data_IF_362467348788
#
_entry.id   IF_362467348788
#
_cell.length_a   1.000
_cell.length_b   1.000
_cell.length_c   1.000
_cell.angle_alpha   90.00
_cell.angle_beta   90.00
_cell.angle_gamma   90.00
#
_symmetry.space_group_name_H-M   'P 1'
#
loop_
_entity.id
_entity.type
_entity.pdbx_description
1 polymer ?
#
# COMPACT_ATOMS: atom_id res chain seq x y z
N UNK A 1 30.08 42.93 -17.80
CA UNK A 1 31.13 43.11 -16.98
C UNK A 1 31.55 44.36 -16.27
N UNK A 2 31.41 44.18 -14.63
CA UNK A 2 31.91 45.07 -13.97
C UNK A 2 32.07 46.12 -14.24
N UNK A 3 31.28 47.05 -13.46
CA UNK A 3 32.22 47.74 -12.27
C UNK A 3 31.41 49.08 -11.27
N UNK A 4 30.97 48.72 -10.26
CA UNK A 4 30.15 49.75 -9.17
C UNK A 4 31.57 50.78 -9.11
N UNK A 5 30.78 52.08 -8.90
CA UNK A 5 31.98 53.41 -8.35
C UNK A 5 30.60 53.92 -7.13
N UNK A 6 31.57 53.67 -6.20
CA UNK A 6 31.14 54.33 -5.26
C UNK A 6 31.42 55.86 -5.06
N UNK A 7 30.48 57.19 -4.42
CA UNK A 7 31.22 58.41 -4.79
C UNK A 7 30.56 59.02 -2.90
N UNK A 8 32.36 59.01 -2.58
CA UNK A 8 32.28 59.87 -1.22
C UNK A 8 32.03 61.53 -1.15
N UNK A 9 30.96 61.69 0.26
CA UNK A 9 30.99 62.72 0.42
C UNK A 9 31.49 63.02 2.20
N UNK A 10 32.50 64.15 1.94
CA UNK A 10 33.36 64.83 3.31
C UNK A 10 32.52 65.58 4.21
N UNK A 11 33.13 65.47 5.07
CA UNK A 11 33.11 66.86 6.26
C UNK A 11 33.71 66.32 7.16
N UNK A 12 34.81 68.14 7.42
CA UNK A 12 36.30 67.73 8.30
C UNK A 12 35.43 68.54 9.50
N UNK A 13 35.69 68.80 10.57
CA UNK A 13 35.39 69.69 11.43
C UNK A 13 36.90 69.14 12.48
N UNK A 14 37.92 70.05 13.24
CA UNK A 14 39.19 69.89 13.51
C UNK A 14 38.93 70.80 14.81
N UNK A 15 39.20 69.88 16.38
CA UNK A 15 39.95 70.83 17.28
C UNK A 15 40.80 70.03 17.75
N UNK A 16 41.94 70.17 18.10
CA UNK A 16 43.10 69.83 18.69
C UNK A 16 43.42 69.67 20.29
N UNK A 17 44.11 68.36 20.63
CA UNK A 17 45.05 68.28 22.19
C UNK A 17 44.65 66.91 22.53
N UNK A 18 46.13 66.32 22.10
CA UNK A 18 46.58 65.39 23.45
C UNK A 18 45.71 64.65 24.46
N UNK A 19 45.86 62.96 24.73
CA UNK A 19 47.34 61.99 24.76
C UNK A 19 46.41 60.69 24.52
N UNK A 20 47.20 59.58 23.73
CA UNK A 20 47.43 58.35 23.93
C UNK A 20 46.24 57.10 23.89
N UNK A 21 46.01 56.47 22.58
CA UNK A 21 45.27 55.56 22.32
C UNK A 21 45.95 54.14 22.70
N UNK A 22 45.10 53.01 22.52
CA UNK A 22 44.28 52.39 21.72
C UNK A 22 43.00 52.00 21.98
N UNK A 23 41.89 52.18 21.51
CA UNK A 23 40.80 51.43 20.06
C UNK A 23 40.18 49.75 21.07
N UNK A 24 38.44 50.20 20.96
CA UNK A 24 37.83 49.63 20.14
C UNK A 24 36.39 50.57 20.42
N UNK A 25 35.84 50.70 19.57
CA UNK A 25 34.63 51.57 19.31
C UNK A 25 33.16 51.35 19.66
N UNK A 26 32.55 51.68 19.77
CA UNK A 26 31.30 51.67 19.77
C UNK A 26 30.13 51.15 18.75
N UNK A 27 29.44 50.13 19.07
CA UNK A 27 28.65 49.87 18.12
C UNK A 27 27.68 50.44 18.05
N UNK A 28 26.70 51.20 17.02
CA UNK A 28 25.98 51.07 16.42
C UNK A 28 24.48 50.71 16.97
N UNK A 29 23.17 51.29 17.89
CA UNK A 29 21.88 50.47 18.17
C UNK A 29 21.80 49.26 17.16
N UNK A 30 21.48 47.94 17.31
CA UNK A 30 21.09 47.28 16.64
C UNK A 30 19.73 47.68 16.04
N UNK A 31 19.40 47.87 14.58
CA UNK A 31 17.74 47.51 13.89
C UNK A 31 18.00 46.19 14.13
N UNK A 32 16.92 45.88 15.12
CA UNK A 32 16.15 44.58 15.31
C UNK A 32 15.66 44.18 14.33
N UNK A 33 16.29 43.09 13.22
CA UNK A 33 15.87 42.61 12.40
C UNK A 33 15.18 41.62 13.11
N UNK A 34 13.41 41.82 12.76
CA UNK A 34 12.30 40.74 13.20
C UNK A 34 13.13 39.44 11.91
N UNK A 35 13.81 38.31 11.86
CA UNK A 35 13.71 38.09 11.63
C UNK A 35 12.59 36.58 11.44
N UNK A 36 11.92 36.41 10.37
CA UNK A 36 10.61 35.24 10.16
C UNK A 36 9.92 35.55 10.44
N UNK A 37 9.16 36.74 9.17
CA UNK A 37 8.04 36.23 8.87
C UNK A 37 7.96 34.85 8.10
N UNK A 38 7.24 33.78 8.83
CA UNK A 38 6.71 32.64 7.78
C UNK A 38 6.47 33.05 6.92
N UNK A 39 7.09 33.13 5.37
CA UNK A 39 6.90 33.12 4.21
C UNK A 39 6.69 32.04 4.13
N UNK A 40 5.30 31.52 4.12
CA UNK A 40 4.70 30.27 3.28
C UNK A 40 5.26 29.51 2.30
N UNK A 41 6.23 28.23 2.51
CA UNK A 41 6.61 27.82 1.16
C UNK A 41 5.51 26.86 0.71
N UNK A 42 5.36 26.61 -0.86
CA UNK A 42 4.12 26.04 -1.18
C UNK A 42 4.29 25.79 -2.28
N UNK A 43 3.88 24.22 -2.89
CA UNK A 43 3.92 24.29 -4.43
C UNK A 43 3.69 22.62 -4.40
N UNK A 44 3.92 22.20 -5.87
CA UNK A 44 3.76 20.54 -6.10
C UNK A 44 4.30 20.08 -5.85
N UNK A 45 3.99 18.77 -5.29
CA UNK A 45 4.72 17.46 -4.71
C UNK A 45 4.26 15.89 -5.54
N UNK A 46 3.34 16.21 -6.46
CA UNK A 46 2.57 14.87 -7.50
C UNK A 46 1.86 16.03 -8.57
N UNK A 47 1.39 14.70 -9.46
CA UNK A 47 0.41 15.08 -10.09
C UNK A 47 -1.04 15.84 -10.06
N UNK A 48 -1.05 15.95 -8.79
CA UNK A 48 -2.49 16.32 -8.34
C UNK A 48 -2.52 16.16 -6.77
N UNK A 49 -1.16 16.29 -6.12
CA UNK A 49 -0.83 16.71 -4.91
C UNK A 49 0.21 17.58 -4.53
N UNK A 50 -0.07 18.45 -3.85
CA UNK A 50 0.32 20.10 -3.63
C UNK A 50 1.15 19.74 -1.79
N UNK A 51 1.82 20.52 -1.58
CA UNK A 51 2.40 21.02 -0.24
C UNK A 51 2.36 22.47 -0.44
N UNK A 52 2.37 22.59 0.94
CA UNK A 52 2.62 23.91 2.12
C UNK A 52 3.01 23.92 3.16
N UNK A 53 4.18 24.72 3.70
CA UNK A 53 4.85 25.15 4.84
C UNK A 53 4.39 26.41 5.84
N UNK A 54 4.24 25.91 7.06
CA UNK A 54 3.60 27.12 7.90
C UNK A 54 4.29 26.73 9.54
N UNK A 55 4.99 27.60 9.75
CA UNK A 55 5.09 27.53 10.98
C UNK A 55 5.36 26.52 11.74
N UNK A 56 6.60 25.57 10.78
CA UNK A 56 7.42 24.01 10.79
C UNK A 56 5.95 22.88 10.65
N UNK A 57 5.23 22.86 9.95
CA UNK A 57 4.38 22.25 9.85
C UNK A 57 4.22 22.36 8.20
N UNK A 58 4.88 20.84 7.98
CA UNK A 58 4.32 20.62 6.25
C UNK A 58 3.29 19.66 5.80
N UNK A 59 2.27 20.77 5.25
CA UNK A 59 0.97 19.94 4.74
C UNK A 59 1.07 19.77 3.48
N UNK A 60 0.47 18.37 3.48
CA UNK A 60 0.40 17.42 1.75
C UNK A 60 -0.92 17.48 1.79
N UNK A 61 -1.28 17.97 0.62
CA UNK A 61 -2.93 17.83 0.29
C UNK A 61 -3.38 17.46 -1.16
N UNK A 62 -4.44 17.07 -1.70
CA UNK A 62 -4.84 17.20 -3.03
C UNK A 62 -5.10 15.52 -3.37
N UNK A 63 -4.54 14.92 -4.33
CA UNK A 63 -4.96 13.53 -4.47
C UNK A 63 -4.13 12.51 -5.06
N UNK A 64 -4.34 11.60 -5.06
CA UNK A 64 -2.88 10.56 -5.60
C UNK A 64 -1.76 10.22 -5.40
N UNK A 65 -1.01 9.63 -6.15
CA UNK A 65 0.41 9.61 -5.24
C UNK A 65 1.43 11.00 -5.47
N UNK A 66 2.17 11.05 -4.61
CA UNK A 66 3.30 11.98 -4.26
C UNK A 66 4.08 11.10 -5.34
N UNK A 67 4.57 12.45 -6.25
CA UNK A 67 5.66 12.25 -7.08
C UNK A 67 7.12 11.36 -6.64
N UNK A 68 7.48 10.26 -7.57
CA UNK A 68 8.82 9.47 -6.76
C UNK A 68 10.01 10.27 -7.44
N UNK A 69 10.48 10.56 -5.96
CA UNK A 69 11.47 10.96 -5.84
C UNK A 69 12.56 10.04 -5.95
N UNK A 70 13.93 10.01 -6.16
CA UNK A 70 15.36 9.68 -6.63
C UNK A 70 16.10 9.65 -4.97
N UNK A 71 15.96 10.74 -4.63
CA UNK A 71 17.35 11.10 -3.45
C UNK A 71 16.02 12.31 -2.81
N UNK A 72 16.09 12.29 -1.29
CA UNK A 72 16.02 13.91 -0.28
C UNK A 72 16.04 14.85 -0.95
N UNK A 73 17.04 15.09 -2.08
CA UNK A 73 17.63 16.38 -2.70
C UNK A 73 16.77 17.25 -3.62
N UNK A 74 15.68 16.05 -4.23
CA UNK A 74 14.59 16.17 -4.99
C UNK A 74 13.32 16.74 -4.66
N UNK A 75 13.03 16.17 -3.27
CA UNK A 75 11.77 17.09 -2.87
C UNK A 75 12.10 18.52 -2.79
N UNK A 76 10.32 18.65 -3.03
CA UNK A 76 10.31 20.32 -2.61
C UNK A 76 10.95 21.13 -1.36
N UNK A 77 10.53 20.01 -0.44
CA UNK A 77 11.07 20.78 0.92
C UNK A 77 12.31 20.73 1.11
N UNK A 78 13.37 20.23 0.67
CA UNK A 78 14.73 19.75 0.87
C UNK A 78 15.77 20.68 1.53
N UNK A 79 15.09 22.03 1.05
CA UNK A 79 15.98 22.84 2.18
C UNK A 79 15.18 23.61 3.77
N UNK A 80 14.21 23.12 3.55
CA UNK A 80 13.46 23.30 4.78
C UNK A 80 13.47 22.34 5.44
N UNK A 81 13.94 20.84 5.33
CA UNK A 81 14.00 19.80 5.93
C UNK A 81 14.14 19.45 7.34
N UNK A 82 15.32 20.60 7.83
CA UNK A 82 15.26 20.57 9.18
C UNK A 82 14.75 21.29 10.20
N UNK A 83 13.21 21.80 9.22
CA UNK A 83 12.20 22.62 10.19
C UNK A 83 11.42 22.64 10.11
N UNK A 84 10.96 21.27 9.52
CA UNK A 84 9.91 20.27 9.55
C UNK A 84 9.97 19.67 11.11
N UNK A 85 8.70 19.75 11.87
CA UNK A 85 8.05 19.39 13.08
C UNK A 85 6.94 18.73 13.05
N UNK A 86 5.97 18.85 11.98
CA UNK A 86 4.88 18.01 11.71
C UNK A 86 4.83 17.89 10.38
N UNK A 87 3.95 16.64 10.11
CA UNK A 87 3.76 16.48 8.75
C UNK A 87 2.17 16.03 8.61
N UNK A 88 1.04 16.74 7.95
CA UNK A 88 0.14 16.43 7.86
C UNK A 88 -0.31 15.91 6.60
N UNK A 89 -1.00 15.05 6.04
CA UNK A 89 -1.24 13.95 5.02
C UNK A 89 -2.66 14.48 4.69
N UNK A 90 -3.15 15.25 3.64
CA UNK A 90 -4.63 15.21 4.12
C UNK A 90 -5.04 13.96 3.26
N UNK A 91 -6.74 13.79 3.47
CA UNK A 91 -6.94 12.56 2.88
C UNK A 91 -7.08 13.06 1.37
N UNK A 92 -7.03 11.47 0.43
CA UNK A 92 -6.95 11.74 -1.30
C UNK A 92 -5.40 11.39 -1.70
N UNK A 93 -4.49 11.69 -0.75
CA UNK A 93 -3.18 11.63 -1.20
C UNK A 93 -3.21 9.98 -0.63
N UNK A 94 -2.37 8.95 -1.78
CA UNK A 94 -2.47 7.29 -1.58
C UNK A 94 -1.67 7.11 -1.29
N UNK A 95 -0.13 7.97 -1.62
CA UNK A 95 1.22 7.16 -1.81
C UNK A 95 2.15 8.10 -1.04
N UNK A 96 2.95 7.46 -0.01
CA UNK A 96 4.15 8.72 0.54
C UNK A 96 5.38 7.90 0.20
N UNK A 97 5.80 8.58 -1.12
CA UNK A 97 6.69 8.33 -1.93
C UNK A 97 8.05 8.51 -1.27
N UNK A 98 9.21 7.12 -2.16
CA UNK A 98 10.28 6.94 -1.49
C UNK A 98 11.00 8.51 -0.74
N UNK A 99 12.11 8.21 -0.07
CA UNK A 99 12.62 9.65 0.57
C UNK A 99 11.52 10.91 1.21
N UNK A 100 10.27 11.05 0.80
CA UNK A 100 9.97 12.13 0.57
C UNK A 100 10.24 12.85 2.24
N UNK A 101 10.25 11.97 3.28
CA UNK A 101 10.56 13.27 4.54
C UNK A 101 12.30 12.52 4.91
N UNK A 102 13.07 11.95 4.16
CA UNK A 102 14.21 11.61 4.73
C UNK A 102 15.10 12.76 5.39
N UNK A 103 15.78 12.47 6.43
CA UNK A 103 16.24 13.24 7.11
C UNK A 103 15.64 15.11 7.97
N UNK A 104 14.57 14.72 7.89
CA UNK A 104 13.91 15.56 8.68
C UNK A 104 13.92 15.18 9.79
N UNK A 105 15.02 15.45 10.32
CA UNK A 105 15.37 15.46 12.25
C UNK A 105 14.40 16.30 12.97
N UNK A 106 14.02 17.12 12.76
CA UNK A 106 13.33 17.67 13.88
C UNK A 106 11.67 16.98 13.77
N UNK A 107 11.48 16.56 13.10
CA UNK A 107 9.92 15.85 12.80
C UNK A 107 9.59 14.98 13.86
N UNK A 108 8.60 15.24 14.49
CA UNK A 108 8.08 14.91 15.93
C UNK A 108 6.73 14.27 15.72
N UNK A 109 6.43 14.31 14.68
CA UNK A 109 5.01 14.21 14.63
C UNK A 109 4.19 14.18 13.26
N UNK A 110 3.83 13.09 12.74
CA UNK A 110 3.34 12.62 10.98
C UNK A 110 1.74 12.25 11.69
N UNK A 111 0.85 12.44 10.62
CA UNK A 111 -0.45 12.30 10.51
C UNK A 111 -0.43 11.41 9.05
N UNK A 112 -1.18 10.47 8.64
CA UNK A 112 -1.47 9.49 8.10
C UNK A 112 -2.41 9.05 7.51
N UNK A 113 -3.50 9.09 6.33
CA UNK A 113 -4.66 9.44 6.64
C UNK A 113 -5.47 7.83 5.90
N UNK A 114 -6.29 7.85 6.08
CA UNK A 114 -7.10 6.11 5.86
C UNK A 114 -6.91 6.22 4.15
N UNK A 115 -6.74 6.90 3.08
CA UNK A 115 -6.52 6.76 1.89
C UNK A 115 -4.94 6.81 0.98
N UNK A 116 -3.81 6.60 2.50
CA UNK A 116 -2.94 6.16 1.89
C UNK A 116 -2.72 4.82 1.68
N UNK A 117 -2.26 4.13 0.54
CA UNK A 117 -2.00 2.17 0.89
C UNK A 117 -0.83 2.13 1.11
N UNK A 118 0.35 2.80 0.78
CA UNK A 118 1.94 2.43 0.87
C UNK A 118 2.86 3.60 1.02
N UNK A 119 3.53 3.22 1.84
CA UNK A 119 4.64 3.56 2.57
C UNK A 119 6.23 3.18 1.44
N UNK A 120 6.83 4.40 1.47
CA UNK A 120 8.15 4.18 0.14
C UNK A 120 9.20 4.16 0.82
N UNK A 121 10.31 3.60 0.24
CA UNK A 121 11.84 2.88 0.43
C UNK A 121 12.32 4.62 1.37
N UNK A 122 12.90 4.35 2.36
CA UNK A 122 13.75 5.05 3.19
C UNK A 122 12.63 6.48 3.40
N UNK A 123 11.75 6.62 3.41
CA UNK A 123 10.73 7.71 3.61
C UNK A 123 10.91 8.60 5.13
N UNK A 124 10.92 8.07 6.36
CA UNK A 124 11.07 8.64 7.36
C UNK A 124 12.76 8.34 7.97
N UNK A 125 13.61 8.34 7.28
CA UNK A 125 15.11 7.61 7.78
C UNK A 125 15.51 9.01 8.43
N UNK A 126 16.53 8.52 9.45
CA UNK A 126 16.59 9.75 10.34
C UNK A 126 15.43 10.87 10.56
N UNK A 127 14.64 10.70 10.97
CA UNK A 127 13.76 11.34 11.30
C UNK A 127 13.90 11.02 12.96
N UNK A 128 14.60 11.77 13.38
CA UNK A 128 15.62 11.78 15.01
C UNK A 128 14.46 12.01 15.79
N UNK A 129 13.24 12.98 15.17
CA UNK A 129 12.35 13.56 16.64
C UNK A 129 11.45 12.60 16.69
N UNK A 130 10.61 11.81 15.98
CA UNK A 130 9.75 10.65 15.98
C UNK A 130 9.39 10.17 16.86
N UNK A 131 8.53 10.43 17.76
CA UNK A 131 8.56 9.48 18.79
C UNK A 131 7.53 8.27 18.51
N UNK A 132 6.08 8.01 17.92
CA UNK A 132 5.13 7.32 17.31
C UNK A 132 5.31 7.60 16.07
N UNK A 133 4.35 6.80 15.48
CA UNK A 133 3.48 7.06 14.04
C UNK A 133 2.10 5.89 14.49
N UNK A 134 1.26 6.18 13.98
CA UNK A 134 0.31 5.12 13.75
C UNK A 134 -0.35 4.86 11.97
N UNK A 135 0.29 3.88 11.56
CA UNK A 135 -0.10 3.17 10.47
C UNK A 135 -1.47 3.02 9.99
N UNK A 136 -2.33 3.75 9.28
CA UNK A 136 -3.89 3.24 9.56
C UNK A 136 -4.14 2.12 8.07
N UNK A 137 -5.04 1.07 8.63
CA UNK A 137 -5.43 0.02 8.34
C UNK A 137 -5.76 -0.11 6.58
N UNK A 138 -5.69 1.03 5.90
CA UNK A 138 -5.46 1.03 4.14
C UNK A 138 -4.09 0.67 4.15
N UNK A 139 -2.82 1.10 4.55
CA UNK A 139 -1.43 0.82 4.19
C UNK A 139 -1.31 -0.83 4.28
N UNK A 140 -0.80 -1.54 2.78
CA UNK A 140 -0.68 -2.37 2.80
C UNK A 140 0.82 -2.68 2.43
N UNK A 141 1.74 -1.43 2.26
CA UNK A 141 3.15 -2.22 2.22
C UNK A 141 4.26 -1.02 2.87
N UNK A 142 4.89 -1.09 4.05
CA UNK A 142 5.61 -0.62 4.60
C UNK A 142 7.43 -0.76 3.96
N UNK A 143 7.77 0.09 3.17
CA UNK A 143 9.02 -0.31 2.35
C UNK A 143 10.28 -0.10 2.84
N UNK A 144 11.25 -1.13 2.39
CA UNK A 144 12.88 -0.67 3.13
C UNK A 144 13.26 0.54 3.40
N UNK A 145 13.76 -0.22 4.76
CA UNK A 145 14.32 1.58 5.39
C UNK A 145 13.51 2.23 5.69
N UNK A 146 12.15 2.14 6.30
CA UNK A 146 11.14 3.39 5.93
C UNK A 146 11.12 4.42 7.67
N UNK A 147 11.68 3.29 8.34
CA UNK A 147 11.80 4.44 9.63
C UNK A 147 13.02 3.86 10.42
N UNK A 148 14.34 3.76 9.45
CA UNK A 148 15.35 3.74 9.75
C UNK A 148 15.57 4.60 10.79
N UNK A 149 16.97 4.61 11.85
CA UNK A 149 17.49 5.07 12.37
C UNK A 149 16.49 6.62 13.05
N UNK A 150 15.33 6.27 13.30
CA UNK A 150 14.64 7.32 14.08
C UNK A 150 14.56 6.73 15.37
N UNK A 151 15.68 8.30 16.28
CA UNK A 151 16.56 7.87 17.41
C UNK A 151 15.46 8.03 18.43
N UNK A 152 14.05 8.55 18.11
CA UNK A 152 13.03 8.45 19.41
C UNK A 152 11.87 7.75 19.48
N UNK A 153 12.22 7.46 17.97
CA UNK A 153 10.70 6.56 17.76
C UNK A 153 10.74 5.41 18.82
N UNK A 154 9.52 5.27 19.38
CA UNK A 154 9.13 3.82 20.80
C UNK A 154 7.93 3.08 20.34
N UNK A 155 6.95 3.75 19.73
CA UNK A 155 5.95 3.04 19.33
C UNK A 155 5.45 3.37 17.86
N UNK A 156 5.48 1.99 17.31
CA UNK A 156 4.86 1.80 15.87
C UNK A 156 3.55 1.65 15.99
N UNK A 157 2.63 1.80 15.43
CA UNK A 157 0.84 1.19 15.60
C UNK A 157 1.06 0.72 14.10
N UNK A 158 0.94 -0.68 13.87
CA UNK A 158 0.27 -1.01 12.33
C UNK A 158 -1.43 -1.59 12.50
N UNK A 159 -2.18 -0.94 11.96
CA UNK A 159 -3.50 -1.34 12.04
C UNK A 159 -4.11 -2.29 11.09
N UNK A 160 -2.66 -2.44 9.97
CA UNK A 160 -3.68 -3.37 8.95
C UNK A 160 -3.39 -4.88 9.54
N UNK A 161 -3.60 -6.33 9.67
CA UNK A 161 -3.11 -7.42 9.70
C UNK A 161 -2.28 -7.60 8.50
N UNK A 162 -2.64 -7.04 7.00
CA UNK A 162 -2.03 -7.90 6.14
C UNK A 162 -1.05 -6.41 5.89
N UNK A 163 -0.78 -5.47 6.21
CA UNK A 163 0.34 -5.17 5.89
C UNK A 163 1.69 -5.66 5.87
N UNK A 164 2.23 -5.92 4.47
CA UNK A 164 4.03 -6.12 4.61
C UNK A 164 4.76 -4.98 4.77
N UNK A 165 5.77 -5.70 6.06
CA UNK A 165 6.47 -5.16 6.29
C UNK A 165 7.98 -5.59 5.72
N UNK A 166 8.51 -4.71 4.36
CA UNK A 166 9.16 -5.50 3.62
C UNK A 166 11.20 -4.63 3.98
N UNK A 167 11.88 -5.66 4.22
CA UNK A 167 13.07 -5.56 4.11
C UNK A 167 13.56 -6.43 5.73
N UNK A 168 14.98 -5.86 6.30
CA UNK A 168 15.09 -6.54 7.39
C UNK A 168 15.09 -5.68 8.89
N UNK A 169 15.87 -5.96 9.85
CA UNK A 169 15.66 -4.76 10.85
C UNK A 169 15.98 -3.45 10.71
N UNK A 170 16.46 -2.93 10.23
CA UNK A 170 16.62 -1.35 9.28
C UNK A 170 15.74 -1.05 9.14
N UNK A 171 14.53 -1.82 8.48
CA UNK A 171 13.03 -1.17 8.10
C UNK A 171 12.61 -0.33 9.19
N UNK A 172 12.46 -0.91 10.52
CA UNK A 172 11.77 0.11 11.65
C UNK A 172 13.37 -0.26 12.87
N UNK A 173 13.96 0.46 13.02
CA UNK A 173 15.11 0.85 14.20
C UNK A 173 15.19 2.70 14.17
N UNK A 174 15.43 2.66 15.85
CA UNK A 174 15.99 3.96 16.63
C UNK A 174 17.26 3.58 16.73
N UNK A 175 18.37 2.78 16.96
CA UNK A 175 19.25 2.24 16.94
C UNK A 175 20.20 1.91 15.85
N UNK A 176 21.38 1.73 15.27
CA UNK A 176 22.27 1.31 14.21
C UNK A 176 23.77 0.57 15.33
N UNK A 177 23.70 -0.28 15.15
CA UNK A 177 25.04 -0.99 15.44
C UNK A 177 25.48 -1.99 14.65
N UNK A 178 26.92 -1.78 14.41
CA UNK A 178 27.49 -3.15 13.53
C UNK A 178 26.72 -3.22 12.12
N UNK A 179 26.42 -1.97 11.70
CA UNK A 179 25.63 -2.09 10.20
C UNK A 179 23.82 -3.41 10.33
N UNK A 180 23.35 -3.36 12.00
CA UNK A 180 22.38 -3.71 12.10
C UNK A 180 21.16 -2.87 12.43
N UNK A 181 20.13 -2.93 12.24
CA UNK A 181 18.93 -1.93 12.89
C UNK A 181 18.83 -2.33 14.65
N UNK A 182 18.54 -1.95 15.50
CA UNK A 182 17.97 -2.07 16.42
C UNK A 182 16.72 -1.86 17.18
N UNK A 183 15.43 -1.52 17.16
CA UNK A 183 14.53 -1.48 17.80
C UNK A 183 14.00 -1.67 19.24
N UNK A 184 14.27 -0.72 20.17
CA UNK A 184 13.67 -0.93 21.62
C UNK A 184 12.42 -0.40 22.15
N UNK A 185 11.48 0.18 20.90
CA UNK A 185 10.33 0.83 21.21
C UNK A 185 9.33 -0.64 21.17
N UNK A 186 8.32 -0.23 21.01
CA UNK A 186 7.21 -1.47 20.92
C UNK A 186 6.10 -1.06 19.15
N UNK A 187 6.34 -2.59 18.69
CA UNK A 187 5.14 -2.72 17.77
C UNK A 187 3.69 -2.87 18.48
N UNK A 188 2.77 -2.05 17.96
CA UNK A 188 1.84 -2.47 18.28
C UNK A 188 0.44 -2.76 17.11
N UNK A 189 0.16 -3.88 16.95
CA UNK A 189 -0.55 -4.41 15.37
C UNK A 189 -1.66 -5.73 16.05
N UNK A 190 -2.61 -5.94 15.31
CA UNK A 190 -3.52 -6.88 15.29
C UNK A 190 -2.65 -8.35 15.45
N UNK A 191 -3.61 -9.57 16.05
CA UNK A 191 -3.13 -10.77 16.33
C UNK A 191 -2.67 -11.25 15.08
N UNK A 192 -1.82 -12.25 14.46
CA UNK A 192 -1.56 -13.19 13.13
C UNK A 192 -1.27 -11.71 12.36
N UNK A 193 -0.24 -10.86 12.49
CA UNK A 193 -0.24 -9.97 11.85
C UNK A 193 1.03 -10.13 11.03
N UNK A 194 1.09 -9.42 10.01
CA UNK A 194 2.83 -9.27 9.31
C UNK A 194 3.56 -8.41 10.28
N UNK A 195 2.93 -7.53 11.44
CA UNK A 195 3.79 -6.75 11.96
C UNK A 195 3.99 -7.88 13.33
N UNK A 196 3.17 -8.36 13.27
CA UNK A 196 3.53 -9.25 14.50
C UNK A 196 4.52 -9.95 14.18
N UNK A 197 4.40 -10.95 12.55
CA UNK A 197 5.55 -11.75 12.19
C UNK A 197 6.89 -10.66 11.81
N UNK A 198 6.83 -9.54 11.66
CA UNK A 198 8.32 -8.88 12.04
C UNK A 198 9.02 -8.78 12.98
N UNK A 199 7.70 -8.44 14.21
CA UNK A 199 8.52 -8.00 15.25
C UNK A 199 9.02 -9.40 16.08
N UNK A 200 8.85 -10.73 15.92
CA UNK A 200 8.91 -11.76 16.38
C UNK A 200 10.28 -12.03 15.43
N UNK A 201 10.20 -12.25 14.32
CA UNK A 201 11.60 -12.12 13.59
C UNK A 201 12.88 -11.48 14.00
N UNK A 202 12.73 -10.40 14.33
CA UNK A 202 14.25 -9.70 14.92
C UNK A 202 14.10 -9.65 16.37
N UNK A 203 12.97 -10.18 17.27
CA UNK A 203 12.70 -10.39 18.79
C UNK A 203 12.57 -8.63 19.43
N UNK A 204 11.84 -8.37 18.40
CA UNK A 204 11.31 -6.66 19.14
C UNK A 204 10.03 -6.98 19.64
N UNK A 205 9.51 -6.28 20.94
CA UNK A 205 8.08 -5.96 21.69
C UNK A 205 7.32 -6.14 20.99
N UNK A 206 6.36 -6.86 20.81
CA UNK A 206 4.65 -6.88 20.29
C UNK A 206 3.57 -6.76 21.01
N UNK A 207 3.00 -5.73 21.03
CA UNK A 207 1.93 -5.71 21.52
C UNK A 207 0.84 -5.58 20.85
N UNK A 208 -0.36 -6.09 21.22
CA UNK A 208 -1.80 -6.11 20.42
C UNK A 208 -2.63 -4.86 20.65
N UNK A 209 -3.06 -4.21 19.55
CA UNK A 209 -4.40 -4.16 19.84
C UNK A 209 -5.11 -4.24 20.23
N UNK A 210 -6.00 -3.60 21.52
CA UNK A 210 -7.04 -4.18 22.05
C UNK A 210 -8.51 -3.99 21.15
N UNK A 211 -9.31 -4.89 20.87
CA UNK A 211 -10.45 -5.46 20.15
C UNK A 211 -10.85 -3.82 19.50
N UNK A 212 -10.39 -3.71 18.32
CA UNK A 212 -11.23 -2.67 17.64
C UNK A 212 -11.41 -3.10 16.38
N UNK A 213 -12.86 -2.82 15.87
CA UNK A 213 -13.48 -3.26 14.98
C UNK A 213 -12.71 -3.11 13.55
N UNK A 214 -12.28 -4.02 13.27
CA UNK A 214 -11.04 -4.18 11.33
C UNK A 214 -12.25 -3.30 10.36
N UNK A 215 -12.18 -2.13 10.37
CA UNK A 215 -12.47 -1.14 9.00
C UNK A 215 -11.83 -1.87 7.87
N UNK A 216 -12.79 -2.75 7.22
CA UNK A 216 -12.15 -3.03 5.59
C UNK A 216 -12.80 -2.45 5.25
N UNK A 217 -12.27 -1.12 4.47
CA UNK A 217 -12.62 -0.55 3.39
C UNK A 217 -12.29 -1.18 2.42
N UNK A 218 -13.48 -1.72 1.44
CA UNK A 218 -13.05 -2.41 0.73
C UNK A 218 -12.92 -0.97 -0.56
N UNK A 219 -12.17 -0.51 -1.60
CA UNK A 219 -12.33 -0.16 -2.03
C UNK A 219 -12.77 -0.68 -3.59
N UNK A 220 -13.90 -0.94 -3.72
CA UNK A 220 -14.26 -1.18 -5.23
C UNK A 220 -13.74 -0.03 -6.16
N UNK A 221 -12.88 -0.30 -7.12
CA UNK A 221 -12.62 -0.16 -8.10
C UNK A 221 -13.36 0.04 -9.65
N UNK A 222 -14.70 0.37 -9.60
CA UNK A 222 -15.20 -0.14 -11.09
C UNK A 222 -14.51 0.58 -11.89
N UNK A 223 -13.71 -0.33 -12.81
CA UNK A 223 -13.03 0.08 -14.61
C UNK A 223 -14.53 0.11 -14.97
N UNK A 224 -14.82 1.14 -15.41
CA UNK A 224 -16.08 1.61 -16.61
C UNK A 224 -14.99 1.13 -18.08
N UNK A 225 -14.91 -0.10 -18.58
CA UNK A 225 -14.29 -0.59 -19.63
C UNK A 225 -15.45 -0.09 -20.69
N UNK A 226 -14.91 1.35 -21.50
CA UNK A 226 -15.54 1.82 -22.68
C UNK A 226 -15.10 1.13 -24.04
N UNK A 227 -15.65 -0.15 -23.88
CA UNK A 227 -16.18 -0.24 -25.53
C UNK A 227 -16.50 0.27 -26.93
N UNK A 228 -15.60 1.19 -27.45
CA UNK A 228 -15.70 1.77 -28.84
C UNK A 228 -15.53 0.71 -30.00
N UNK A 229 -16.57 0.82 -30.21
CA UNK A 229 -17.04 -0.26 -31.34
C UNK A 229 -16.90 0.92 -32.78
N UNK A 230 -15.59 0.60 -33.31
CA UNK A 230 -15.66 1.24 -34.91
C UNK A 230 -16.19 0.43 -35.80
N UNK A 231 -17.40 1.24 -36.44
CA UNK A 231 -17.84 0.27 -37.52
C UNK A 231 -17.91 1.35 -38.78
N UNK A 232 -16.87 -0.17 -39.35
CA UNK A 232 -16.76 -0.24 -40.68
C UNK A 232 -18.06 -0.13 -42.22
N UNK A 233 -18.25 0.69 -42.55
CA UNK A 233 -19.32 0.86 -43.47
C UNK A 233 -19.28 0.08 -44.49
N UNK A 234 -19.82 -1.24 -44.69
CA UNK A 234 -19.73 -1.86 -46.08
C UNK A 234 -20.90 -1.64 -46.83
N UNK A 235 -21.39 -1.05 -48.14
CA UNK A 235 -22.17 -0.68 -48.90
C UNK A 235 -23.13 -1.88 -49.70
N UNK A 236 -24.05 -2.55 -49.03
CA UNK A 236 -24.89 -3.33 -49.93
C UNK A 236 -25.79 -3.13 -50.42
N UNK A 237 -25.94 -3.21 -51.51
CA UNK A 237 -27.50 -2.97 -52.46
C UNK A 237 -28.69 -4.27 -51.86
N UNK A 238 -29.36 -2.77 -51.84
CA UNK A 238 -31.08 -3.19 -51.89
C UNK A 238 -31.81 -4.23 -52.64
N UNK A 239 -32.71 -5.32 -51.96
CA UNK A 239 -33.42 -5.88 -52.59
C UNK A 239 -34.74 -6.25 -52.09
N UNK A 240 -35.23 -5.13 -51.74
CA UNK A 240 -36.91 -5.42 -51.51
C UNK A 240 -38.08 -6.66 -51.53
N UNK A 241 -38.49 -7.23 -50.31
CA UNK A 241 -39.70 -7.81 -50.59
C UNK A 241 -40.54 -7.74 -49.01
N UNK A 242 -41.91 -7.23 -49.22
CA UNK A 242 -42.41 -7.06 -48.56
C UNK A 242 -43.53 -8.12 -47.74
N UNK A 243 -44.06 -8.33 -46.43
CA UNK A 243 -44.84 -8.93 -46.45
C UNK A 243 -44.93 -9.24 -44.67
N UNK A 244 -46.24 -9.08 -44.07
CA UNK A 244 -47.29 -9.40 -42.96
C UNK A 244 -46.47 -10.01 -41.72
N UNK A 245 -47.00 -9.60 -40.97
CA UNK A 245 -47.29 -10.07 -39.67
C UNK A 245 -48.69 -10.74 -39.45
N UNK A 246 -48.86 -11.99 -38.82
CA UNK A 246 -49.93 -12.54 -38.68
C UNK A 246 -49.49 -13.56 -37.35
N UNK A 247 -50.33 -13.45 -36.49
CA UNK A 247 -50.32 -14.22 -34.75
C UNK A 247 -50.62 -15.75 -35.30
N UNK A 248 -50.70 -16.62 -34.34
CA UNK A 248 -51.38 -17.79 -33.55
C UNK A 248 -50.57 -18.78 -32.52
N UNK A 249 -51.28 -19.19 -31.95
CA UNK A 249 -51.20 -19.87 -30.61
C UNK A 249 -51.40 -21.01 -31.00
N UNK A 250 -50.56 -22.01 -29.86
CA UNK A 250 -51.20 -23.41 -29.86
C UNK A 250 -49.56 -23.82 -29.35
N UNK A 251 -49.37 -24.36 -28.10
CA UNK A 251 -49.50 -26.11 -27.35
C UNK A 251 -48.65 -27.04 -27.87
N UNK A 252 -48.17 -27.63 -27.00
CA UNK A 252 -46.75 -28.41 -26.85
C UNK A 252 -46.56 -30.08 -27.26
N UNK A 253 -45.45 -30.48 -27.49
CA UNK A 253 -44.82 -31.59 -28.04
C UNK A 253 -43.79 -32.12 -27.08
N UNK A 254 -44.42 -33.35 -26.62
CA UNK A 254 -42.98 -34.09 -25.78
C UNK A 254 -42.60 -35.13 -27.36
N UNK A 255 -40.89 -35.16 -26.60
CA UNK A 255 -40.47 -36.32 -27.27
C UNK A 255 -39.14 -37.14 -26.47
N UNK A 256 -38.83 -38.10 -26.33
CA UNK A 256 -38.19 -38.59 -25.42
C UNK A 256 -36.59 -38.97 -25.57
N UNK A 257 -35.27 -39.19 -25.10
CA UNK A 257 -34.57 -39.93 -25.82
C UNK A 257 -33.50 -40.45 -24.49
N UNK A 258 -33.45 -41.44 -23.63
CA UNK A 258 -32.85 -42.78 -23.50
C UNK A 258 -31.84 -42.64 -22.53
N UNK A 259 -31.58 -43.57 -21.70
CA UNK A 259 -30.66 -44.02 -20.58
C UNK A 259 -30.04 -45.42 -20.68
N UNK A 260 -28.84 -44.98 -20.73
CA UNK A 260 -27.86 -46.26 -20.42
C UNK A 260 -27.48 -46.33 -19.51
N UNK A 261 -27.70 -47.62 -18.82
CA UNK A 261 -27.03 -48.46 -17.73
C UNK A 261 -25.75 -48.96 -18.29
N UNK A 262 -24.48 -49.07 -16.85
CA UNK A 262 -24.11 -50.33 -15.99
C UNK A 262 -22.51 -50.04 -16.09
N UNK A 263 -21.82 -50.33 -14.52
CA UNK A 263 -22.36 -51.22 -13.66
C UNK A 263 -21.94 -50.72 -12.31
N UNK A 264 -22.62 -51.10 -11.39
CA UNK A 264 -22.18 -51.29 -10.14
C UNK A 264 -21.10 -52.28 -9.41
N UNK A 265 -19.83 -52.11 -8.93
CA UNK A 265 -19.05 -52.53 -8.26
C UNK A 265 -18.77 -52.56 -6.46
N UNK A 266 -19.57 -53.02 -5.84
CA UNK A 266 -19.16 -53.11 -4.75
C UNK A 266 -18.98 -54.57 -3.94
N UNK A 267 -17.20 -53.69 -3.29
CA UNK A 267 -16.53 -54.73 -2.94
C UNK A 267 -15.78 -53.42 -1.42
N UNK A 268 -15.99 -54.22 -0.58
CA UNK A 268 -16.07 -54.17 1.28
C UNK A 268 -14.97 -52.63 1.81
N UNK A 269 -15.11 -52.32 2.39
CA UNK A 269 -14.51 -51.24 3.30
C UNK A 269 -13.12 -51.51 3.99
N UNK A 270 -11.92 -51.16 3.86
CA UNK A 270 -10.92 -50.53 4.89
C UNK A 270 -9.92 -50.33 3.79
N UNK A 271 -8.96 -49.07 4.30
CA UNK A 271 -9.10 -48.36 5.78
C UNK A 271 -8.79 -46.78 4.87
N UNK A 272 -8.85 -46.15 5.85
CA UNK A 272 -8.46 -44.45 5.66
C UNK A 272 -6.89 -44.21 5.16
N UNK A 273 -6.48 -43.11 4.24
CA UNK A 273 -5.16 -42.66 4.16
C UNK A 273 -5.20 -41.54 3.45
N UNK A 274 -5.27 -40.22 4.17
CA UNK A 274 -5.13 -39.21 3.87
C UNK A 274 -6.01 -38.44 2.95
N UNK A 275 -7.36 -38.49 3.61
CA UNK A 275 -8.64 -37.11 2.83
C UNK A 275 -7.96 -36.03 2.68
N UNK A 276 -7.83 -35.65 1.39
CA UNK A 276 -7.34 -34.38 0.74
C UNK A 276 -8.80 -33.34 0.87
N UNK A 277 -9.06 -31.83 1.50
CA UNK A 277 -9.76 -30.99 1.76
C UNK A 277 -9.59 -30.15 0.51
N UNK A 278 -11.00 -30.52 -0.41
CA UNK A 278 -11.31 -29.63 -1.62
C UNK A 278 -11.42 -28.13 -1.63
N UNK A 279 -10.42 -27.33 -2.26
CA UNK A 279 -10.15 -26.10 -2.04
C UNK A 279 -8.92 -25.42 -1.12
N UNK A 280 -8.72 -26.68 -0.05
CA UNK A 280 -7.15 -26.43 0.92
C UNK A 280 -5.62 -27.01 -0.37
N UNK A 281 -5.59 -26.10 -0.89
CA UNK A 281 -4.28 -26.55 -1.91
C UNK A 281 -3.02 -27.06 -1.08
N UNK A 282 -2.97 -25.97 0.18
CA UNK A 282 -1.58 -25.89 0.78
C UNK A 282 -1.64 -26.80 2.08
N UNK A 283 -2.87 -27.56 2.32
CA UNK A 283 -2.95 -28.45 3.15
C UNK A 283 -2.66 -27.93 5.11
N UNK A 284 -3.20 -26.78 5.03
CA UNK A 284 -3.53 -26.26 6.43
C UNK A 284 -4.44 -26.18 6.90
N UNK A 285 -5.83 -26.92 6.30
CA UNK A 285 -6.90 -27.43 6.30
C UNK A 285 -8.15 -25.74 6.60
N UNK A 286 -7.36 -24.32 5.84
CA UNK A 286 -8.40 -23.86 5.50
C UNK A 286 -8.63 -23.76 3.82
N UNK A 287 -9.66 -22.89 4.08
CA UNK A 287 -9.52 -22.65 2.62
C UNK A 287 -9.37 -21.01 2.27
N UNK A 288 -8.33 -19.85 1.72
CA UNK A 288 -8.43 -18.59 2.06
C UNK A 288 -8.11 -18.50 0.35
N UNK A 289 -7.26 -17.22 0.52
CA UNK A 289 -6.84 -16.43 -0.52
C UNK A 289 -5.06 -17.16 -1.03
N UNK A 290 -4.40 -17.80 -0.03
CA UNK A 290 -3.23 -18.55 0.03
C UNK A 290 -3.78 -19.91 -1.07
N UNK A 291 -4.78 -20.52 -0.97
CA UNK A 291 -4.98 -21.49 -1.78
C UNK A 291 -5.23 -21.03 -2.87
N UNK A 292 -5.83 -20.27 -3.19
CA UNK A 292 -5.96 -19.67 -4.49
C UNK A 292 -4.80 -19.35 -5.72
N UNK A 293 -3.94 -18.29 -4.49
CA UNK A 293 -3.21 -17.54 -4.97
C UNK A 293 -1.82 -19.39 -5.53
N UNK A 294 -1.74 -20.05 -4.55
CA UNK A 294 -1.54 -21.26 -5.43
C UNK A 294 -1.88 -21.85 -6.60
N UNK A 295 -3.27 -22.04 -6.96
CA UNK A 295 -4.10 -22.34 -7.89
C UNK A 295 -3.16 -21.74 -8.87
N UNK A 296 -3.24 -20.21 -8.83
CA UNK A 296 -3.18 -19.24 -10.24
C UNK A 296 -1.45 -19.13 -10.30
N UNK A 297 -0.46 -19.44 -9.63
CA UNK A 297 0.75 -19.62 -9.37
C UNK A 297 0.98 -20.47 -10.06
N UNK A 298 0.47 -21.82 -9.90
CA UNK A 298 0.59 -23.42 -10.69
C UNK A 298 0.17 -23.13 -12.32
N UNK A 299 -1.08 -22.55 -12.81
CA UNK A 299 -1.74 -22.10 -13.65
C UNK A 299 -0.48 -21.38 -14.41
N UNK A 300 0.07 -20.45 -13.97
CA UNK A 300 1.09 -19.30 -15.01
C UNK A 300 1.96 -19.87 -14.88
N UNK A 301 2.74 -21.14 -14.33
CA UNK A 301 3.56 -21.83 -14.25
C UNK A 301 3.71 -22.91 -15.46
N UNK A 302 2.00 -23.88 -15.64
CA UNK A 302 2.18 -24.56 -16.52
C UNK A 302 1.50 -23.99 -17.73
N UNK A 303 0.97 -23.30 -17.47
CA UNK A 303 0.50 -22.18 -19.00
C UNK A 303 1.78 -22.11 -19.81
N UNK A 304 2.99 -21.77 -19.02
CA UNK A 304 4.11 -21.12 -19.43
C UNK A 304 5.18 -22.40 -20.14
N UNK A 305 4.99 -23.29 -20.16
CA UNK A 305 5.38 -24.70 -20.39
C UNK A 305 6.55 -25.91 -19.22
N UNK A 306 6.07 -24.77 -18.23
CA UNK A 306 6.82 -25.18 -16.96
C UNK A 306 5.96 -26.58 -16.31
N UNK A 307 6.92 -27.81 -15.73
CA UNK A 307 6.23 -28.75 -14.96
C UNK A 307 5.36 -28.17 -13.81
N UNK A 308 4.06 -28.66 -13.61
CA UNK A 308 3.77 -29.01 -12.22
C UNK A 308 4.46 -28.78 -11.08
N UNK A 309 4.09 -28.41 -9.90
CA UNK A 309 4.96 -27.97 -8.85
C UNK A 309 4.21 -28.83 -7.55
N UNK A 310 2.69 -29.01 -7.73
CA UNK A 310 1.79 -29.17 -6.79
C UNK A 310 1.91 -31.13 -6.91
N UNK A 311 1.69 -30.94 -5.37
CA UNK A 311 1.29 -32.87 -5.72
C UNK A 311 0.18 -33.31 -6.10
N UNK A 312 0.05 -34.43 -5.99
CA UNK A 312 -0.74 -35.33 -6.57
C UNK A 312 -2.22 -34.96 -5.96
N UNK A 313 -2.45 -34.94 -4.51
CA UNK A 313 -3.13 -34.38 -3.37
C UNK A 313 -3.44 -32.86 -3.35
N UNK A 314 -2.50 -32.10 -3.63
CA UNK A 314 -2.42 -30.61 -4.07
C UNK A 314 -3.09 -30.38 -5.07
N UNK A 315 -2.94 -31.06 -6.18
CA UNK A 315 -3.57 -31.05 -7.48
C UNK A 315 -5.30 -31.72 -7.44
N UNK A 316 -5.46 -32.60 -6.62
CA UNK A 316 -6.71 -33.11 -6.44
C UNK A 316 -7.76 -31.85 -5.34
N UNK A 317 -6.86 -30.89 -4.96
CA UNK A 317 -8.00 -30.14 -3.92
C UNK A 317 -7.71 -28.81 -4.67
N UNK A 318 -6.97 -28.75 -5.59
CA UNK A 318 -6.97 -27.54 -6.65
C UNK A 318 -7.87 -27.41 -7.98
N UNK A 319 -8.28 -29.01 -8.28
CA UNK A 319 -9.43 -29.23 -9.01
C UNK A 319 -11.14 -28.98 -8.26
N UNK A 320 -11.48 -28.07 -8.10
CA UNK A 320 -12.76 -27.55 -7.37
C UNK A 320 -13.35 -28.00 -8.30
N UNK A 321 -14.31 -27.70 -9.45
CA UNK A 321 -14.70 -27.86 -10.71
C UNK A 321 -14.81 -29.34 -11.21
N UNK A 322 -13.71 -30.14 -11.08
CA UNK A 322 -13.68 -31.56 -11.53
C UNK A 322 -13.57 -31.29 -12.98
N UNK A 323 -12.95 -30.50 -13.40
CA UNK A 323 -12.83 -30.81 -14.94
C UNK A 323 -11.33 -31.26 -15.38
N UNK A 324 -10.42 -31.72 -14.48
CA UNK A 324 -9.21 -32.52 -14.61
C UNK A 324 -7.78 -31.39 -15.11
N UNK A 325 -8.28 -30.14 -14.45
CA UNK A 325 -7.19 -28.88 -14.40
C UNK A 325 -7.28 -27.81 -13.35
N UNK A 326 -5.66 -27.70 -13.02
CA UNK A 326 -6.14 -26.39 -11.46
C UNK A 326 -5.93 -24.85 -12.52
N UNK A 327 -6.64 -24.27 -12.95
CA UNK A 327 -6.66 -23.49 -13.56
C UNK A 327 -7.13 -22.16 -12.61
N UNK A 328 -7.83 -21.21 -13.82
CA UNK A 328 -7.77 -19.65 -13.00
C UNK A 328 -9.03 -19.52 -12.74
N UNK A 329 -10.00 -20.86 -13.16
CA UNK A 329 -11.61 -20.99 -13.29
C UNK A 329 -11.62 -21.49 -11.37
N UNK A 330 -11.12 -22.54 -10.97
CA UNK A 330 -10.74 -23.27 -9.85
C UNK A 330 -9.98 -22.11 -8.84
N UNK A 331 -9.23 -21.07 -9.05
CA UNK A 331 -8.89 -20.19 -8.13
C UNK A 331 -9.78 -19.11 -7.78
N UNK A 332 -10.54 -18.77 -8.81
CA UNK A 332 -11.86 -18.20 -8.52
C UNK A 332 -12.99 -18.37 -7.64
N UNK A 333 -13.23 -19.94 -8.23
CA UNK A 333 -14.28 -20.42 -7.45
C UNK A 333 -13.58 -20.81 -5.41
N UNK A 334 -12.29 -21.19 -5.35
CA UNK A 334 -11.65 -21.33 -4.17
C UNK A 334 -11.78 -19.41 -3.35
N UNK A 335 -11.50 -18.48 -4.15
CA UNK A 335 -11.49 -17.34 -4.10
C UNK A 335 -12.81 -16.95 -3.92
N UNK A 336 -13.94 -17.34 -3.99
CA UNK A 336 -15.39 -17.00 -3.79
C UNK A 336 -16.11 -17.20 -2.83
N UNK A 337 -15.72 -18.85 -2.78
CA UNK A 337 -16.21 -19.47 -1.27
C UNK A 337 -15.27 -18.67 -0.12
N UNK A 338 -14.09 -18.45 -0.04
CA UNK A 338 -13.39 -17.61 0.96
C UNK A 338 -13.94 -16.07 1.47
N UNK A 339 -14.31 -15.77 -0.21
CA UNK A 339 -15.20 -14.78 0.38
C UNK A 339 -16.85 -14.92 1.09
N UNK A 340 -17.54 -16.03 0.45
CA UNK A 340 -18.86 -15.84 1.11
C UNK A 340 -18.59 -16.90 2.43
N UNK A 341 -17.56 -17.40 2.83
CA UNK A 341 -17.67 -17.79 4.62
C UNK A 341 -16.99 -16.96 4.96
N UNK A 342 -16.44 -15.92 4.17
CA UNK A 342 -15.66 -14.47 4.80
C UNK A 342 -16.89 -13.69 5.94
N UNK A 343 -17.75 -13.75 5.02
CA UNK A 343 -18.85 -12.59 5.09
C UNK A 343 -20.48 -13.29 5.93
N UNK A 344 -20.53 -14.39 5.80
CA UNK A 344 -21.66 -15.31 6.45
C UNK A 344 -21.73 -15.73 7.82
N UNK A 345 -22.17 -15.20 9.11
CA UNK A 345 -21.83 -15.36 10.73
C UNK A 345 -23.24 -16.64 10.41
N UNK A 346 -22.43 -17.58 10.34
CA UNK A 346 -23.20 -18.67 11.08
C UNK A 346 -24.13 -19.83 10.33
N UNK A 347 -23.58 -20.42 9.19
CA UNK A 347 -23.95 -21.20 8.47
C UNK A 347 -23.06 -21.65 7.14
N UNK A 348 -22.10 -21.79 7.42
CA UNK A 348 -20.72 -22.38 6.26
C UNK A 348 -21.37 -23.83 6.09
N UNK A 349 -21.83 -23.57 4.43
CA UNK A 349 -21.93 -24.75 3.47
C UNK A 349 -20.31 -25.40 3.79
N UNK A 350 -20.05 -26.74 3.02
CA UNK A 350 -18.50 -27.11 2.34
C UNK A 350 -18.40 -26.17 0.64
N UNK A 351 -17.20 -26.34 0.68
CA UNK A 351 -17.23 -25.89 -0.91
C UNK A 351 -17.68 -26.26 -2.01
N UNK A 352 -17.95 -27.84 -2.18
CA UNK A 352 -18.68 -28.54 -2.37
C UNK A 352 -20.29 -27.94 -3.01
N UNK A 353 -20.72 -27.63 -1.53
CA UNK A 353 -22.29 -27.54 -1.90
C UNK A 353 -22.07 -25.72 -2.06
N UNK A 354 -21.55 -24.90 -1.95
CA UNK A 354 -20.97 -23.17 -2.78
C UNK A 354 -21.03 -23.65 -4.16
N UNK A 355 -20.66 -24.55 -4.44
CA UNK A 355 -20.34 -24.67 -6.01
C UNK A 355 -21.79 -25.45 -7.28
N UNK A 356 -23.00 -26.29 -6.68
CA UNK A 356 -23.64 -26.28 -6.76
C UNK A 356 -24.85 -25.92 -6.99
N UNK A 357 -24.77 -24.14 -6.38
CA UNK A 357 -25.47 -23.39 -6.78
C UNK A 357 -25.30 -21.97 -7.88
#
# INVERSE_FOLDING_TARGET
MKKVVSAVVSAAICFTSMASFPVLAAGVPQEYMVTGENVGESGKCGSNAYWNFEGGKLSVTGSGAMANWTSSAKVPWADIAQQINTVEIEKGVTTISSYAFLGCSSLGSVTIPDSVTEIGMSTFTGCRSLVSVDIPASVTVISREAFKNCSSLSTVIVRNRLCKIVGDSLTICNSISDNKGVFSGTIMGVDKSWAQTYASSFGYSFKLLGDQPITTTTTSTTTTTTTTTTTTTTTTSTTTTTTKTTTTTAKPTTTSATSTTVPVTTTTPVPHSEDYMLGDVNGDKLIDSVDASKVLAEYAAVSSGKASKLSETAFKAADVDKNGMADSVDASKILAYYAYTSSENGNVRSLSEFLEK
#
